data_IF_550563167553
#
_entry.id   IF_550563167553
#
_cell.length_a   1.000
_cell.length_b   1.000
_cell.length_c   1.000
_cell.angle_alpha   90.00
_cell.angle_beta   90.00
_cell.angle_gamma   90.00
#
_symmetry.space_group_name_H-M   'P 1'
#
loop_
_entity.id
_entity.type
_entity.pdbx_description
1 polymer ?
#
# COMPACT_ATOMS: atom_id res chain seq x y z
N UNK A 1 -6.28 -6.08 -9.58
CA UNK A 1 -5.96 -5.10 -8.46
C UNK A 1 -6.92 -5.83 -6.87
N UNK A 2 -8.49 -5.40 -7.55
CA UNK A 2 -9.21 -5.71 -6.74
C UNK A 2 -9.38 -6.98 -5.87
N UNK A 3 -8.38 -8.23 -6.21
CA UNK A 3 -8.41 -9.64 -6.16
C UNK A 3 -7.82 -9.74 -5.05
N UNK A 4 -6.83 -9.11 -5.01
CA UNK A 4 -5.04 -8.52 -4.20
C UNK A 4 -5.29 -8.00 -2.84
N UNK A 5 -6.76 -7.45 -2.98
CA UNK A 5 -7.61 -6.36 -1.98
C UNK A 5 -8.81 -6.70 -1.31
N UNK A 6 -9.00 -7.81 -1.77
CA UNK A 6 -10.50 -8.57 -1.33
C UNK A 6 -10.10 -9.44 -0.66
N UNK A 7 -11.39 -9.42 0.35
CA UNK A 7 -10.97 -10.27 1.88
C UNK A 7 -10.64 -9.35 3.24
N UNK A 8 -9.95 -8.22 2.44
CA UNK A 8 -8.75 -7.72 3.45
C UNK A 8 -9.93 -6.91 4.61
N UNK A 9 -9.86 -6.64 5.72
CA UNK A 9 -10.43 -6.40 6.79
C UNK A 9 -10.72 -4.71 6.36
N UNK A 10 -12.01 -3.71 6.39
CA UNK A 10 -12.08 -2.32 6.14
C UNK A 10 -11.71 -1.56 7.43
N UNK A 11 -10.50 -1.17 7.39
CA UNK A 11 -10.31 -0.04 8.36
C UNK A 11 -11.27 0.97 8.75
N UNK A 12 -11.31 1.96 9.55
CA UNK A 12 -12.12 3.05 9.90
C UNK A 12 -12.50 3.97 8.48
N UNK A 13 -11.61 3.75 7.13
CA UNK A 13 -12.01 4.23 6.33
C UNK A 13 -12.12 3.54 5.33
N UNK A 14 -13.53 3.95 4.19
CA UNK A 14 -13.63 2.86 3.35
C UNK A 14 -12.54 2.44 2.82
N UNK A 15 -11.50 3.10 2.39
CA UNK A 15 -10.02 3.28 1.26
C UNK A 15 -8.96 2.75 2.47
N UNK A 16 -9.40 2.45 3.32
CA UNK A 16 -8.23 1.61 4.09
C UNK A 16 -8.49 0.27 4.36
N UNK A 17 -7.29 -0.75 3.95
CA UNK A 17 -7.54 -2.13 4.42
C UNK A 17 -6.41 -2.33 5.49
N UNK A 18 -7.03 -3.01 6.50
CA UNK A 18 -6.32 -3.92 7.65
C UNK A 18 -5.33 -4.99 7.13
N UNK A 19 -3.83 -5.21 7.22
CA UNK A 19 -3.04 -6.33 7.52
C UNK A 19 -2.52 -6.94 8.74
N UNK A 20 -2.96 -8.38 9.15
CA UNK A 20 -2.88 -9.06 10.22
C UNK A 20 -1.67 -8.36 10.89
N UNK A 21 -0.57 -8.31 10.29
CA UNK A 21 1.02 -8.37 10.25
C UNK A 21 1.90 -7.56 9.32
N UNK A 22 2.78 -7.05 9.87
CA UNK A 22 4.24 -6.51 8.70
C UNK A 22 4.69 -7.60 7.36
N UNK A 23 4.48 -8.94 7.47
CA UNK A 23 5.10 -9.56 6.95
C UNK A 23 3.83 -10.07 5.99
N UNK A 24 2.52 -9.91 6.29
CA UNK A 24 1.36 -9.64 5.12
C UNK A 24 1.74 -8.62 4.60
N UNK A 25 1.90 -7.25 4.94
CA UNK A 25 1.63 -6.25 4.32
C UNK A 25 3.37 -6.15 3.27
N UNK A 26 4.33 -6.74 3.68
CA UNK A 26 5.51 -6.80 2.70
C UNK A 26 5.32 -7.62 1.65
N UNK A 27 4.57 -8.94 1.76
CA UNK A 27 3.82 -9.99 1.18
C UNK A 27 3.22 -8.90 0.40
N UNK A 28 1.96 -8.11 0.36
CA UNK A 28 1.06 -7.72 -0.72
C UNK A 28 1.91 -6.62 -1.18
N UNK A 29 3.02 -5.77 -0.67
CA UNK A 29 3.59 -5.01 -1.37
C UNK A 29 4.31 -5.67 -2.85
N UNK A 30 4.98 -6.51 -2.39
CA UNK A 30 5.56 -7.35 -3.36
C UNK A 30 4.73 -7.58 -4.67
N UNK A 31 3.66 -8.56 -4.32
CA UNK A 31 2.58 -8.92 -4.97
C UNK A 31 2.19 -7.31 -6.04
N UNK A 32 2.06 -6.48 -5.55
CA UNK A 32 1.52 -5.15 -6.17
C UNK A 32 2.27 -4.53 -6.86
N UNK A 33 3.85 -4.75 -6.48
CA UNK A 33 4.68 -3.78 -7.19
C UNK A 33 5.35 -4.72 -8.21
N UNK A 34 5.25 -6.18 -8.35
CA UNK A 34 5.50 -6.91 -9.64
C UNK A 34 5.38 -6.40 -10.59
N UNK A 35 6.93 -6.60 -11.41
CA UNK A 35 7.04 -5.62 -12.63
C UNK A 35 6.76 -4.33 -12.93
N UNK A 36 6.77 -4.01 -11.84
CA UNK A 36 6.83 -1.96 -11.77
C UNK A 36 8.07 -1.86 -11.83
N UNK A 37 8.26 -0.36 -12.18
CA UNK A 37 9.43 0.42 -11.93
C UNK A 37 9.71 1.24 -10.60
N UNK A 38 10.80 1.11 -9.88
CA UNK A 38 10.64 2.09 -8.96
C UNK A 38 10.88 3.54 -9.35
N UNK A 39 10.34 4.82 -8.50
CA UNK A 39 9.69 5.52 -8.68
C UNK A 39 9.88 6.49 -7.38
N UNK A 40 9.50 7.88 -7.70
CA UNK A 40 9.53 8.38 -5.97
C UNK A 40 8.60 9.63 -6.14
N UNK A 41 7.94 9.90 -4.88
CA UNK A 41 6.99 10.74 -4.91
C UNK A 41 7.52 11.89 -4.10
N UNK A 42 7.20 13.11 -4.44
CA UNK A 42 7.62 14.23 -3.72
C UNK A 42 7.13 14.13 -1.79
N UNK A 43 8.25 14.57 -1.04
CA UNK A 43 7.95 14.63 0.43
C UNK A 43 7.63 13.25 0.69
N UNK A 44 7.81 11.77 0.57
CA UNK A 44 7.77 10.73 0.97
C UNK A 44 8.69 10.19 1.16
N UNK A 45 8.90 9.42 2.36
CA UNK A 45 9.97 8.88 3.15
C UNK A 45 9.59 7.25 3.33
N UNK A 46 9.85 6.66 1.86
CA UNK A 46 9.75 5.68 1.50
C UNK A 46 9.82 5.14 0.32
N UNK A 47 9.85 3.53 -0.34
CA UNK A 47 9.79 3.10 -1.49
C UNK A 47 8.83 3.18 -1.99
N UNK A 48 8.76 3.94 -3.78
CA UNK A 48 7.82 3.59 -4.14
C UNK A 48 7.97 2.86 -5.75
N UNK A 49 7.14 2.65 -6.34
CA UNK A 49 7.32 1.70 -7.27
C UNK A 49 6.19 2.04 -8.32
N UNK A 50 6.24 2.19 -9.34
CA UNK A 50 5.17 2.88 -10.62
C UNK A 50 4.86 1.09 -11.25
N UNK A 51 3.94 0.92 -11.58
CA UNK A 51 3.31 -0.07 -12.42
C UNK A 51 2.89 0.74 -13.88
N UNK A 52 3.31 -0.25 -14.92
CA UNK A 52 2.61 0.20 -16.82
C UNK A 52 1.56 0.79 -16.52
N UNK A 53 0.86 -0.24 -15.85
CA UNK A 53 -0.82 0.54 -15.61
C UNK A 53 -1.27 1.82 -14.87
N UNK A 54 -0.02 2.31 -15.27
CA UNK A 54 0.24 3.60 -13.73
C UNK A 54 -0.32 4.19 -12.37
N UNK A 55 -0.58 2.49 -12.01
CA UNK A 55 -0.82 2.68 -10.64
C UNK A 55 0.61 2.88 -9.55
N UNK A 56 0.35 3.91 -9.14
CA UNK A 56 1.64 3.42 -8.14
C UNK A 56 1.58 3.22 -6.44
N UNK A 57 2.55 2.14 -6.31
CA UNK A 57 2.60 1.43 -4.55
C UNK A 57 3.79 2.43 -3.89
N UNK A 58 3.36 2.90 -3.11
CA UNK A 58 3.99 3.48 -1.88
C UNK A 58 4.46 2.85 -0.63
N UNK A 59 5.78 1.96 -0.42
CA UNK A 59 5.45 1.35 0.86
C UNK A 59 6.39 2.70 2.29
N UNK A 60 6.24 2.81 3.23
CA UNK A 60 7.05 3.37 4.15
C UNK A 60 7.45 2.43 5.31
N UNK A 61 8.36 2.17 6.51
CA UNK A 61 8.16 0.89 7.03
C UNK A 61 7.98 2.10 8.67
N UNK A 62 7.97 3.33 8.90
CA UNK A 62 7.51 3.77 9.73
C UNK A 62 5.79 4.84 8.87
N UNK A 63 4.81 4.57 9.86
CA UNK A 63 3.54 5.46 10.03
C UNK A 63 3.77 6.24 11.12
N UNK A 64 3.40 6.96 11.33
CA UNK A 64 3.27 7.72 12.56
C UNK A 64 2.30 7.09 13.76
N UNK A 65 1.90 6.09 13.95
CA UNK A 65 1.21 4.69 14.60
C UNK A 65 1.91 4.20 15.07
N UNK A 66 3.12 3.82 14.76
CA UNK A 66 4.19 2.58 14.87
C UNK A 66 4.38 1.48 14.27
N UNK A 67 3.82 1.60 12.78
CA UNK A 67 3.92 0.36 11.93
C UNK A 67 3.55 0.68 10.39
N UNK A 68 3.92 -0.65 9.84
CA UNK A 68 4.53 0.19 8.49
C UNK A 68 2.67 0.23 7.58
N UNK A 69 3.12 0.79 6.29
CA UNK A 69 1.67 0.95 5.92
C UNK A 69 2.36 1.20 3.78
N UNK A 70 1.17 0.54 3.19
CA UNK A 70 1.61 0.79 1.91
C UNK A 70 0.01 1.76 1.80
N UNK A 71 0.97 3.02 0.92
CA UNK A 71 -0.04 3.19 0.25
C UNK A 71 0.07 3.26 -1.59
N UNK A 72 -1.28 3.36 -2.01
CA UNK A 72 -1.75 2.98 -3.69
C UNK A 72 -2.81 4.17 -4.08
N UNK A 73 -1.76 4.28 -5.29
CA UNK A 73 -2.76 5.57 -6.21
C UNK A 73 -2.87 5.20 -7.07
N UNK A 74 -4.24 5.11 -7.48
CA UNK A 74 -4.75 4.44 -9.14
C UNK A 74 -4.51 5.61 -10.04
N UNK A 75 -4.74 5.63 -10.77
CA UNK A 75 -4.49 6.57 -11.92
C UNK A 75 -6.01 7.22 -12.60
N UNK A 76 -6.98 7.10 -11.82
CA UNK A 76 -7.93 7.27 -11.92
C UNK A 76 -8.20 8.25 -10.72
N UNK A 77 -7.37 8.78 -10.12
CA UNK A 77 -7.09 9.60 -8.64
C UNK A 77 -7.23 8.66 -7.59
N UNK A 78 -7.97 7.57 -7.34
CA UNK A 78 -8.44 7.09 -6.46
C UNK A 78 -7.38 6.76 -5.07
N UNK A 79 -7.02 6.16 -4.35
CA UNK A 79 -6.23 5.70 -3.30
C UNK A 79 -6.52 4.39 -2.39
N UNK A 80 -5.97 4.02 -1.99
CA UNK A 80 -6.05 3.06 -1.15
C UNK A 80 -4.90 3.14 -0.15
N UNK A 81 -5.07 2.39 1.37
CA UNK A 81 -4.17 2.45 2.19
C UNK A 81 -4.19 1.27 2.70
N UNK A 82 -3.12 0.41 2.84
CA UNK A 82 -3.17 -0.80 4.14
C UNK A 82 -1.99 -0.10 4.76
N UNK A 83 -2.63 -0.69 5.90
CA UNK A 83 -1.58 -0.38 7.51
C UNK A 83 -1.97 -1.84 7.95
N UNK A 84 -1.26 -1.93 9.24
CA UNK A 84 -1.09 -3.30 9.83
C UNK A 84 -1.91 -3.37 11.12
N UNK A 85 -2.69 -4.09 11.16
CA UNK A 85 -4.24 -3.95 12.44
C UNK A 85 -3.42 -3.37 13.68
N UNK A 86 -3.23 -2.94 14.55
CA UNK A 86 -2.69 -2.90 16.21
C UNK A 86 -3.82 -2.79 16.97
N UNK A 87 -3.78 -3.51 17.77
CA UNK A 87 -4.55 -4.29 18.64
C UNK A 87 -4.70 -3.45 19.62
#
# INVERSE_FOLDING_TARGET
MDDVLAGLPRGKQSWVRMVPDEGALTTKFDDLTRGGTPTTWKNFDGTVIERADGVQVGMRSYSGSGGGAIDIRMPDGSRIRLHVDQP
#
